data_IF_455976898709
#
_entry.id   IF_455976898709
#
_cell.length_a   1.000
_cell.length_b   1.000
_cell.length_c   1.000
_cell.angle_alpha   90.00
_cell.angle_beta   90.00
_cell.angle_gamma   90.00
#
_symmetry.space_group_name_H-M   'P 1'
#
loop_
_entity.id
_entity.type
_entity.pdbx_description
1 polymer ?
#
# COMPACT_ATOMS: atom_id res chain seq x y z
N UNK A 1 -10.07 13.13 -17.24
CA UNK A 1 -8.57 13.38 -17.32
C UNK A 1 -8.33 12.53 -18.49
N UNK A 2 -8.71 12.63 -19.91
CA UNK A 2 -9.12 11.44 -21.02
C UNK A 2 -6.94 11.19 -21.18
N UNK A 3 -6.55 11.83 -21.49
CA UNK A 3 -5.12 11.97 -21.98
C UNK A 3 -3.94 11.59 -20.36
N UNK A 4 -4.22 11.37 -19.27
CA UNK A 4 -3.56 11.29 -18.27
C UNK A 4 -2.68 9.95 -18.23
N UNK A 5 -1.59 10.03 -18.28
CA UNK A 5 -1.14 8.16 -18.49
C UNK A 5 -0.40 8.23 -17.11
N UNK A 6 0.39 9.02 -17.05
CA UNK A 6 1.40 8.93 -15.69
C UNK A 6 0.62 10.38 -14.28
N UNK A 7 0.90 9.82 -13.26
CA UNK A 7 -0.10 10.10 -12.08
C UNK A 7 1.09 9.93 -10.60
N UNK A 8 1.49 10.88 -10.77
CA UNK A 8 2.74 10.88 -9.06
C UNK A 8 1.86 11.94 -8.16
N UNK A 9 1.49 10.74 -6.99
CA UNK A 9 0.80 11.83 -5.60
C UNK A 9 1.80 11.16 -4.58
N UNK A 10 2.73 12.51 -4.50
CA UNK A 10 3.78 12.49 -3.20
C UNK A 10 3.38 13.28 -1.84
N UNK A 11 3.76 12.91 -0.89
CA UNK A 11 2.92 13.67 0.36
C UNK A 11 1.71 13.97 0.74
N UNK A 12 0.85 13.50 0.41
CA UNK A 12 -0.89 13.65 -0.18
C UNK A 12 -1.49 12.72 1.25
N UNK A 13 -2.52 13.08 1.72
CA UNK A 13 -3.57 12.67 2.39
C UNK A 13 -4.31 12.01 1.79
N UNK A 14 -4.87 10.65 2.44
CA UNK A 14 -5.56 9.25 1.77
C UNK A 14 -6.66 9.88 2.50
N UNK A 15 -7.82 10.55 1.98
CA UNK A 15 -9.57 10.56 2.62
C UNK A 15 -10.04 9.10 2.03
N UNK A 16 -11.51 9.30 2.52
CA UNK A 16 -12.31 8.01 2.33
C UNK A 16 -12.93 8.39 1.25
N UNK A 17 -13.10 7.23 -0.04
CA UNK A 17 -13.55 7.18 -1.23
C UNK A 17 -12.18 7.52 -2.08
N UNK A 18 -11.29 7.59 -1.73
CA UNK A 18 -9.79 7.35 -2.63
C UNK A 18 -9.63 5.96 -3.48
N UNK A 19 -10.35 5.49 -2.63
CA UNK A 19 -9.99 3.98 -3.74
C UNK A 19 -10.72 3.78 -4.78
N UNK A 20 -12.12 4.75 -4.62
CA UNK A 20 -13.38 4.40 -5.54
C UNK A 20 -13.14 5.63 -6.85
N UNK A 21 -12.31 6.53 -6.14
CA UNK A 21 -11.92 7.84 -7.49
C UNK A 21 -10.44 7.23 -8.42
N UNK A 22 -9.19 6.64 -7.65
CA UNK A 22 -8.27 6.17 -8.40
C UNK A 22 -8.51 5.30 -8.90
N UNK A 23 -9.50 4.17 -8.73
CA UNK A 23 -10.13 3.07 -9.34
C UNK A 23 -10.53 3.45 -10.79
N UNK A 24 -11.34 4.67 -11.21
CA UNK A 24 -12.00 4.95 -11.96
C UNK A 24 -11.13 5.64 -13.27
N UNK A 25 -9.77 5.80 -12.93
CA UNK A 25 -9.03 6.56 -13.30
C UNK A 25 -8.18 5.75 -14.76
N UNK A 26 -8.67 5.19 -15.43
CA UNK A 26 -8.71 3.55 -16.17
C UNK A 26 -7.60 3.87 -17.44
N UNK A 27 -7.15 5.04 -17.18
CA UNK A 27 -5.97 5.95 -18.72
C UNK A 27 -4.85 5.83 -17.63
N UNK A 28 -4.53 5.24 -16.78
CA UNK A 28 -3.29 5.83 -15.73
C UNK A 28 -2.40 3.91 -16.13
N UNK A 29 -1.09 4.74 -16.48
CA UNK A 29 -0.19 3.51 -17.05
C UNK A 29 0.41 3.91 -15.80
N UNK A 30 0.88 4.82 -15.52
CA UNK A 30 2.08 4.41 -14.51
C UNK A 30 1.61 5.36 -13.31
N UNK A 31 1.55 5.14 -12.21
CA UNK A 31 1.61 5.60 -10.79
C UNK A 31 2.26 5.15 -9.80
N UNK A 32 2.58 6.40 -9.54
CA UNK A 32 3.71 6.40 -8.26
C UNK A 32 2.87 6.71 -7.06
N UNK A 33 2.94 6.12 -5.83
CA UNK A 33 1.87 6.46 -4.76
C UNK A 33 3.33 7.00 -3.50
N UNK A 34 3.22 8.02 -2.76
CA UNK A 34 4.09 7.89 -1.79
C UNK A 34 2.53 8.98 -0.45
N UNK A 35 1.84 8.23 0.12
CA UNK A 35 0.64 8.62 1.16
C UNK A 35 1.93 9.37 2.26
N UNK A 36 1.17 10.21 3.11
CA UNK A 36 1.14 10.99 4.04
C UNK A 36 0.17 9.90 5.45
N UNK A 37 0.96 9.82 6.40
CA UNK A 37 0.40 9.35 7.70
C UNK A 37 -0.25 9.64 8.62
N UNK A 38 -0.95 10.67 8.74
CA UNK A 38 -1.49 11.22 9.90
C UNK A 38 -2.26 10.50 11.04
N UNK A 39 -2.97 9.59 10.63
CA UNK A 39 -3.77 8.40 11.51
C UNK A 39 -4.29 7.48 10.63
N UNK A 40 -4.39 5.92 11.43
CA UNK A 40 -5.11 4.91 10.56
C UNK A 40 -4.43 4.53 9.63
N UNK A 41 -2.69 4.12 9.61
CA UNK A 41 -2.50 3.58 8.45
C UNK A 41 -2.40 2.47 8.19
N UNK A 42 -3.28 1.70 8.58
CA UNK A 42 -4.05 0.38 8.11
C UNK A 42 -5.14 0.98 6.88
N UNK A 43 -5.71 1.46 7.52
CA UNK A 43 -7.21 2.17 6.56
C UNK A 43 -6.55 2.56 5.37
N UNK A 44 -5.36 3.70 5.95
CA UNK A 44 -4.57 4.72 4.28
C UNK A 44 -4.35 3.28 3.58
N UNK A 45 -3.56 2.32 4.00
CA UNK A 45 -3.07 1.38 2.94
C UNK A 45 -3.99 0.12 2.70
N UNK A 46 -4.94 0.32 3.59
CA UNK A 46 -5.97 -0.46 2.33
C UNK A 46 -6.97 0.16 1.49
N UNK A 47 -7.28 1.60 1.82
CA UNK A 47 -7.47 2.62 0.26
C UNK A 47 -6.71 2.33 -1.11
N UNK A 48 -5.35 2.52 -0.24
CA UNK A 48 -4.21 2.48 -1.46
C UNK A 48 -4.22 1.43 -2.14
N UNK A 49 -3.74 0.33 -1.46
CA UNK A 49 -3.71 -1.20 -2.07
C UNK A 49 -5.40 -1.39 -2.83
N UNK A 50 -6.52 -0.97 -2.73
CA UNK A 50 -7.87 -1.86 -2.88
C UNK A 50 -8.41 -0.15 -4.18
N UNK A 51 -7.76 0.05 -4.05
CA UNK A 51 -7.41 1.65 -5.61
C UNK A 51 -6.53 1.03 -6.36
N UNK A 52 -5.50 0.83 -6.38
CA UNK A 52 -4.93 0.45 -7.35
C UNK A 52 -4.65 -0.62 -7.86
N UNK A 53 -5.10 -2.17 -7.30
CA UNK A 53 -6.01 -3.12 -7.43
C UNK A 53 -7.03 -2.86 -9.15
N UNK A 54 -7.80 -1.86 -8.60
CA UNK A 54 -8.98 -1.62 -9.39
C UNK A 54 -8.25 -1.50 -10.97
N UNK A 55 -7.18 -0.66 -11.18
CA UNK A 55 -6.36 -0.50 -12.11
C UNK A 55 -5.28 -1.12 -12.69
N UNK A 56 -5.58 -2.85 -12.57
CA UNK A 56 -4.95 -3.99 -12.82
C UNK A 56 -5.06 -4.41 -14.63
N UNK A 57 -6.33 -3.58 -15.18
CA UNK A 57 -6.03 -3.89 -16.59
C UNK A 57 -5.37 -2.80 -17.25
N UNK A 58 -4.88 -1.14 -16.98
CA UNK A 58 -4.54 -0.42 -17.36
C UNK A 58 -2.94 0.33 -17.15
N UNK A 59 -2.70 -0.52 -15.22
CA UNK A 59 -1.70 -0.08 -15.04
C UNK A 59 -0.21 -1.10 -15.53
N UNK A 60 0.79 0.10 -16.10
CA UNK A 60 2.07 -1.13 -16.63
C UNK A 60 3.49 -0.79 -15.57
N UNK A 61 2.98 0.19 -14.77
CA UNK A 61 4.25 0.75 -13.62
C UNK A 61 3.58 1.19 -12.44
N UNK A 62 3.92 0.57 -11.31
CA UNK A 62 3.45 1.48 -10.42
C UNK A 62 4.21 0.92 -9.35
N UNK A 63 4.67 2.38 -8.34
CA UNK A 63 6.13 2.18 -7.25
C UNK A 63 5.38 3.09 -6.19
N UNK A 64 5.14 2.49 -4.99
CA UNK A 64 4.76 2.27 -3.87
C UNK A 64 6.00 3.20 -2.75
N UNK A 65 6.09 4.22 -2.48
CA UNK A 65 6.85 5.05 -1.40
C UNK A 65 6.21 4.76 -0.21
N UNK A 66 7.33 3.69 0.71
CA UNK A 66 7.05 3.80 2.12
C UNK A 66 8.01 4.01 2.58
N UNK A 67 7.18 5.24 3.57
CA UNK A 67 8.39 5.94 4.54
C UNK A 67 8.85 5.35 5.47
N UNK A 68 10.56 5.40 5.74
CA UNK A 68 10.97 4.76 6.65
C UNK A 68 10.53 5.32 8.28
N UNK A 69 9.75 6.11 8.61
CA UNK A 69 8.96 6.59 9.71
C UNK A 69 8.00 5.66 9.72
N UNK A 70 6.68 5.56 8.88
CA UNK A 70 6.40 4.49 9.10
C UNK A 70 6.38 3.32 9.36
N UNK A 71 7.50 2.65 8.36
CA UNK A 71 8.14 1.32 8.89
C UNK A 71 8.37 1.07 10.71
N UNK A 72 9.09 2.36 10.81
CA UNK A 72 9.67 2.69 12.38
C UNK A 72 8.61 2.78 13.40
N UNK A 73 7.28 2.72 12.77
CA UNK A 73 6.09 3.37 14.10
C UNK A 73 5.24 1.52 13.78
N UNK A 74 5.43 1.41 12.87
CA UNK A 74 5.11 -0.05 12.87
C UNK A 74 5.72 -1.44 13.56
N UNK A 75 7.26 -1.12 13.30
CA UNK A 75 8.08 -1.92 14.10
C UNK A 75 7.85 -1.61 16.00
N UNK A 76 8.06 -0.38 15.83
CA UNK A 76 7.60 -0.27 17.70
C UNK A 76 5.86 -0.58 18.00
N UNK A 77 5.08 -0.80 17.41
CA UNK A 77 3.55 -1.45 17.53
C UNK A 77 4.27 -2.88 17.94
N UNK A 78 4.49 -3.69 17.03
CA UNK A 78 5.23 -4.86 17.02
C UNK A 78 5.60 -5.16 18.05
N UNK A 79 6.20 -4.85 18.81
CA UNK A 79 7.57 -4.66 19.82
C UNK A 79 6.83 -4.43 21.01
N UNK A 80 5.34 -3.28 20.77
CA UNK A 80 4.41 -3.04 22.35
C UNK A 80 3.36 -4.43 22.35
N UNK A 81 2.98 -5.05 21.42
CA UNK A 81 1.99 -6.54 21.02
C UNK A 81 2.95 -7.69 21.77
N UNK A 82 4.36 -7.24 21.70
CA UNK A 82 4.65 -8.62 22.01
C UNK A 82 5.42 -8.57 23.15
N UNK A 83 5.79 -7.75 23.91
CA UNK A 83 6.11 -7.07 25.37
C UNK A 83 4.84 -7.70 26.25
N UNK A 84 3.68 -7.69 25.78
CA UNK A 84 2.72 -8.29 26.59
C UNK A 84 2.39 -10.17 26.24
N UNK A 85 2.85 -10.68 25.10
CA UNK A 85 2.58 -12.00 24.97
C UNK A 85 4.51 -12.49 24.97
N UNK A 86 4.66 -13.04 25.40
CA UNK A 86 6.19 -13.75 25.79
C UNK A 86 6.54 -14.75 24.26
N UNK A 87 6.23 -15.21 23.62
CA UNK A 87 6.30 -16.70 22.56
C UNK A 87 6.22 -16.96 21.36
N UNK A 88 5.92 -15.11 20.47
CA UNK A 88 5.84 -15.61 19.31
C UNK A 88 6.64 -15.00 18.97
N UNK A 89 7.81 -15.28 17.59
CA UNK A 89 8.45 -14.83 16.70
C UNK A 89 8.35 -13.51 16.01
N UNK A 90 9.08 -12.53 16.18
CA UNK A 90 8.92 -11.36 15.38
C UNK A 90 8.41 -11.59 13.95
N UNK A 91 7.12 -11.03 13.20
CA UNK A 91 6.39 -11.04 12.35
C UNK A 91 7.16 -9.65 11.20
N UNK A 92 8.49 -10.51 10.62
CA UNK A 92 9.66 -9.33 9.38
C UNK A 92 11.02 -9.12 10.54
N UNK A 93 11.90 -9.89 10.53
CA UNK A 93 12.64 -9.88 11.83
C UNK A 93 13.52 -8.31 11.49
N UNK A 94 13.50 -7.57 10.65
CA UNK A 94 13.86 -6.32 10.32
C UNK A 94 13.41 -5.07 10.82
N UNK A 95 11.90 -5.60 10.80
CA UNK A 95 11.07 -3.87 10.80
C UNK A 95 10.55 -3.46 9.61
N UNK A 96 10.77 -4.58 8.27
CA UNK A 96 9.95 -4.01 6.80
C UNK A 96 8.93 -4.43 7.07
N UNK A 97 8.06 -3.90 7.55
CA UNK A 97 6.34 -4.57 7.57
C UNK A 97 5.59 -2.91 7.43
N UNK A 98 4.23 -3.41 7.09
CA UNK A 98 3.45 -2.04 7.20
C UNK A 98 2.07 -2.50 7.84
N UNK A 99 0.83 -1.61 8.95
CA UNK A 99 0.03 -2.04 8.97
C UNK A 99 -0.89 -2.38 7.47
N UNK A 100 -2.11 -3.27 7.98
CA UNK A 100 -2.91 -3.53 6.56
C UNK A 100 -4.14 -3.91 7.72
N UNK A 101 -5.46 -3.83 6.40
CA UNK A 101 -6.89 -4.24 7.70
C UNK A 101 -6.83 -5.34 6.91
N UNK A 102 -7.53 -6.65 7.65
CA UNK A 102 -8.42 -7.70 7.18
C UNK A 102 -9.85 -7.62 6.90
N UNK A 103 -9.95 -8.01 5.74
CA UNK A 103 -9.79 -8.91 4.63
C UNK A 103 -8.76 -7.89 3.70
N UNK A 104 -7.26 -8.40 3.81
CA UNK A 104 -6.74 -7.84 2.53
C UNK A 104 -7.19 -8.10 1.21
N UNK A 105 -7.17 -6.81 0.47
CA UNK A 105 -7.88 -6.69 -0.88
C UNK A 105 -7.19 -7.50 -1.87
N UNK A 106 -7.80 -8.50 -2.93
CA UNK A 106 -7.41 -9.63 -3.57
C UNK A 106 -8.32 -9.25 -4.95
N UNK A 107 -7.92 -9.52 -6.00
CA UNK A 107 -8.42 -9.16 -7.38
C UNK A 107 -8.66 -10.76 -7.64
N UNK A 108 -7.94 -11.78 -7.13
CA UNK A 108 -8.08 -13.29 -7.64
C UNK A 108 -9.42 -13.72 -7.61
N UNK A 109 -10.46 -13.52 -6.36
CA UNK A 109 -11.19 -14.32 -5.61
C UNK A 109 -12.31 -13.81 -5.60
N UNK A 110 -12.50 -12.31 -6.96
CA UNK A 110 -13.89 -11.46 -7.13
C UNK A 110 -14.78 -11.62 -5.87
N UNK A 111 -14.60 -11.34 -5.28
CA UNK A 111 -14.92 -10.91 -3.57
C UNK A 111 -14.67 -9.61 -3.89
N UNK A 112 -16.28 -8.55 -3.94
CA UNK A 112 -16.49 -7.73 -3.37
C UNK A 112 -15.88 -7.38 -2.00
N UNK A 113 -15.21 -6.26 -2.27
CA UNK A 113 -14.65 -5.68 -0.45
C UNK A 113 -16.09 -5.85 0.06
N UNK A 114 -16.14 -7.01 1.18
CA UNK A 114 -17.42 -7.34 1.75
C UNK A 114 -17.47 -6.81 2.73
N UNK A 115 -17.88 -5.89 3.47
CA UNK A 115 -17.86 -5.25 4.47
C UNK A 115 -18.09 -6.32 5.95
N UNK A 116 -16.84 -6.43 6.45
CA UNK A 116 -16.45 -7.68 7.17
C UNK A 116 -17.71 -7.29 8.93
N UNK A 117 -18.74 -8.38 8.70
CA UNK A 117 -19.35 -8.54 9.77
C UNK A 117 -18.99 -8.60 11.29
N UNK A 118 -17.57 -8.31 11.28
CA UNK A 118 -16.53 -8.20 12.35
C UNK A 118 -15.64 -6.90 12.34
N UNK A 119 -15.22 -6.05 13.19
CA UNK A 119 -14.42 -5.09 13.30
C UNK A 119 -13.37 -4.95 12.43
N UNK A 120 -13.08 -4.42 11.46
CA UNK A 120 -11.61 -4.37 10.67
C UNK A 120 -10.56 -4.71 11.66
N UNK A 121 -9.74 -5.67 11.39
CA UNK A 121 -8.67 -6.52 12.13
C UNK A 121 -7.45 -5.67 11.41
N UNK A 122 -6.25 -4.98 12.68
CA UNK A 122 -4.87 -4.69 12.00
C UNK A 122 -4.29 -5.78 11.82
N UNK A 123 -3.69 -6.01 10.62
CA UNK A 123 -2.49 -6.94 10.73
C UNK A 123 -1.42 -6.96 10.22
N UNK A 124 -0.07 -7.06 10.48
CA UNK A 124 1.31 -6.54 10.25
C UNK A 124 1.99 -7.20 8.50
N UNK A 125 1.54 -6.74 8.12
CA UNK A 125 2.15 -7.24 6.58
C UNK A 125 3.79 -6.78 6.32
N UNK A 126 4.43 -7.96 6.01
CA UNK A 126 5.87 -7.67 5.70
C UNK A 126 5.82 -7.39 4.28
N UNK A 127 7.06 -6.46 3.59
CA UNK A 127 6.75 -5.62 2.40
C UNK A 127 6.96 -6.52 1.65
N UNK A 128 8.20 -8.16 1.76
CA UNK A 128 8.09 -9.00 0.70
C UNK A 128 6.39 -9.79 0.05
N UNK A 129 5.90 -9.80 1.24
CA UNK A 129 4.73 -10.40 1.03
C UNK A 129 3.88 -9.50 0.26
N UNK A 130 3.13 -8.25 0.54
CA UNK A 130 2.52 -7.20 -0.36
C UNK A 130 3.55 -7.28 -1.52
N UNK A 131 4.51 -7.14 -1.88
CA UNK A 131 4.66 -7.58 -3.06
C UNK A 131 4.48 -8.56 -4.05
N UNK A 132 4.33 -9.66 -3.42
CA UNK A 132 3.72 -10.93 -4.31
C UNK A 132 2.46 -10.59 -4.17
N UNK A 133 1.77 -10.09 -2.89
CA UNK A 133 0.09 -9.75 -3.40
C UNK A 133 -0.12 -8.81 -4.60
N UNK A 134 0.59 -7.53 -4.68
CA UNK A 134 0.78 -6.88 -5.63
C UNK A 134 0.77 -7.55 -7.26
N UNK A 135 2.21 -7.95 -7.40
CA UNK A 135 2.34 -8.96 -8.41
C UNK A 135 1.52 -10.03 -8.99
N UNK A 136 1.14 -10.48 -8.00
CA UNK A 136 -0.48 -11.52 -8.14
C UNK A 136 -1.56 -11.24 -8.58
N UNK A 137 -1.81 -9.80 -8.12
CA UNK A 137 -3.42 -9.07 -8.46
C UNK A 137 -2.70 -7.87 -9.78
N UNK A 138 -1.47 -7.74 -10.23
CA UNK A 138 -1.49 -7.09 -11.27
C UNK A 138 -0.10 -7.77 -11.87
N UNK A 139 -0.31 -8.79 -12.50
CA UNK A 139 0.21 -9.77 -13.22
C UNK A 139 1.32 -9.44 -14.83
N UNK A 140 0.44 -8.01 -15.23
CA UNK A 140 0.95 -7.40 -15.99
C UNK A 140 1.69 -5.65 -15.77
N UNK A 141 1.79 -5.81 -14.59
CA UNK A 141 2.58 -4.22 -13.89
C UNK A 141 3.62 -4.77 -13.59
N UNK A 142 4.69 -3.63 -13.76
CA UNK A 142 5.43 -3.60 -13.04
C UNK A 142 5.52 -3.31 -11.67
N UNK A 143 6.04 -4.03 -10.74
CA UNK A 143 5.54 -3.32 -9.15
C UNK A 143 6.85 -2.98 -8.23
N UNK A 144 7.24 -1.77 -8.15
CA UNK A 144 8.15 -1.69 -7.17
C UNK A 144 8.15 -0.83 -5.87
N UNK A 145 8.16 -1.39 -4.35
CA UNK A 145 8.15 -1.12 -3.30
C UNK A 145 9.22 -0.09 -2.74
N UNK A 146 9.55 1.13 -2.81
CA UNK A 146 10.77 2.19 -2.33
C UNK A 146 10.67 2.16 -0.86
N UNK A 147 11.58 2.33 -0.27
CA UNK A 147 12.00 2.77 1.17
C UNK A 147 12.40 3.99 1.38
N UNK A 148 11.88 5.08 1.48
CA UNK A 148 13.11 6.24 1.70
C UNK A 148 12.08 7.19 3.10
N UNK A 149 13.31 8.10 3.24
CA UNK A 149 13.10 8.83 4.35
C UNK A 149 12.07 10.14 4.23
N UNK A 150 11.12 10.08 4.97
CA UNK A 150 10.14 11.33 4.89
C UNK A 150 10.70 12.19 4.04
N UNK A 151 11.59 13.10 4.87
CA UNK A 151 12.58 14.25 4.05
C UNK A 151 13.11 14.21 2.57
N UNK A 152 13.00 12.83 1.93
CA UNK A 152 13.52 12.51 0.85
C UNK A 152 12.75 12.05 -0.44
N UNK A 153 11.39 12.01 0.15
CA UNK A 153 10.17 11.73 -1.14
C UNK A 153 9.82 12.70 -1.92
N UNK A 154 9.99 14.21 -2.02
CA UNK A 154 10.26 15.28 -2.81
C UNK A 154 11.13 14.67 -3.95
N UNK A 155 12.32 14.26 -3.70
CA UNK A 155 12.85 13.92 -4.90
C UNK A 155 12.83 12.63 -5.58
N UNK A 156 11.16 11.77 -4.95
CA UNK A 156 11.04 10.70 -6.05
C UNK A 156 10.35 11.50 -7.43
N UNK A 157 10.70 10.30 -8.35
CA UNK A 157 9.54 10.71 -9.72
C UNK A 157 9.94 9.27 -10.43
N UNK A 158 9.20 9.26 -10.94
CA UNK A 158 9.01 7.96 -12.23
C UNK A 158 10.26 8.18 -13.22
N UNK A 159 11.15 6.94 -12.94
CA UNK A 159 11.96 7.55 -14.30
C UNK A 159 11.54 6.33 -15.43
N UNK A 160 12.02 6.14 -16.66
CA UNK A 160 11.39 5.46 -17.93
C UNK A 160 12.30 4.30 -17.64
N UNK A 161 12.82 3.91 -17.07
CA UNK A 161 13.88 2.84 -16.72
C UNK A 161 13.62 1.64 -15.68
N UNK A 162 12.29 1.64 -15.46
CA UNK A 162 11.49 0.71 -14.69
C UNK A 162 10.79 0.09 -15.52
#
# INVERSE_FOLDING_TARGET
>A
MERLEQLELVNFDVKTGFDKAIGLCTNIKKLMIIPTYISQSATTNNMVLSGVLQLHESLSHFVWGVTLELLRVTELFVDQCEDSNKNEKKPGGNGDCIPVLKPVPDISNGRSIQAASNPPQVEILPLPNLQKLLLNSLPTTRVKILKIPFHATWRQTLSDTV
#
